data_IF_149134693210
#
_entry.id   IF_149134693210
#
_cell.length_a   1.000
_cell.length_b   1.000
_cell.length_c   1.000
_cell.angle_alpha   90.00
_cell.angle_beta   90.00
_cell.angle_gamma   90.00
#
_symmetry.space_group_name_H-M   'P 1'
#
loop_
_entity.id
_entity.type
_entity.pdbx_description
1 polymer ?
#
# COMPACT_ATOMS: atom_id res chain seq x y z
N UNK A 1 -2.28 24.56 -13.94
CA UNK A 1 -1.48 23.53 -12.77
C UNK A 1 -0.67 22.77 -13.00
N UNK A 2 -1.24 21.90 -14.49
CA UNK A 2 -0.55 20.27 -14.68
C UNK A 2 0.53 20.27 -15.43
N UNK A 3 1.11 21.11 -15.97
CA UNK A 3 2.18 20.87 -16.83
C UNK A 3 3.68 20.97 -16.10
N UNK A 4 3.91 21.33 -14.49
CA UNK A 4 5.34 21.31 -14.04
C UNK A 4 5.37 19.25 -13.40
N UNK A 5 4.06 19.10 -13.32
CA UNK A 5 3.71 17.89 -12.91
C UNK A 5 4.46 16.98 -13.99
N UNK A 6 3.71 16.89 -14.99
CA UNK A 6 4.25 15.92 -16.14
C UNK A 6 5.71 16.20 -16.52
N UNK A 7 6.35 17.18 -16.84
CA UNK A 7 7.66 16.95 -17.04
C UNK A 7 8.47 16.79 -15.62
N UNK A 8 8.14 16.79 -14.76
CA UNK A 8 8.84 15.81 -13.69
C UNK A 8 8.55 14.55 -13.98
N UNK A 9 7.49 14.45 -14.23
CA UNK A 9 6.76 12.62 -14.59
C UNK A 9 8.00 12.11 -15.66
N UNK A 10 8.10 12.98 -17.44
CA UNK A 10 9.11 12.67 -17.97
C UNK A 10 10.28 12.05 -17.57
N UNK A 11 10.88 13.55 -16.99
CA UNK A 11 12.23 13.50 -16.26
C UNK A 11 12.72 11.98 -15.32
N UNK A 12 11.91 11.73 -15.05
CA UNK A 12 11.88 10.70 -13.87
C UNK A 12 11.63 9.20 -14.51
N UNK A 13 11.39 9.14 -15.70
CA UNK A 13 10.99 8.12 -16.49
C UNK A 13 9.93 7.57 -16.85
N UNK A 14 8.77 8.56 -15.68
CA UNK A 14 7.21 7.99 -15.48
C UNK A 14 6.34 9.20 -16.59
N UNK A 15 7.16 8.86 -17.75
CA UNK A 15 6.26 9.81 -18.70
C UNK A 15 5.26 9.23 -19.32
N UNK A 16 5.45 7.72 -19.62
CA UNK A 16 4.34 7.05 -20.12
C UNK A 16 3.10 6.44 -18.83
N UNK A 17 3.44 6.77 -17.74
CA UNK A 17 2.79 6.41 -16.25
C UNK A 17 0.91 6.65 -16.97
N UNK A 18 0.23 6.46 -16.83
CA UNK A 18 -1.40 7.11 -16.82
C UNK A 18 -1.62 7.34 -15.63
N UNK A 19 -0.65 6.79 -14.57
CA UNK A 19 -1.20 7.67 -12.87
C UNK A 19 -0.01 7.73 -12.85
N UNK A 20 0.31 8.97 -12.18
CA UNK A 20 1.13 9.47 -11.21
C UNK A 20 0.93 8.96 -9.81
N UNK A 21 1.38 8.19 -9.16
CA UNK A 21 1.03 7.98 -8.00
C UNK A 21 2.26 8.64 -6.97
N UNK A 22 2.24 9.01 -5.92
CA UNK A 22 3.43 9.29 -4.71
C UNK A 22 3.58 7.93 -4.08
N UNK A 23 5.28 7.79 -3.92
CA UNK A 23 5.80 6.45 -3.53
C UNK A 23 5.11 6.75 -1.82
N UNK A 24 4.04 5.26 -1.76
CA UNK A 24 3.10 5.53 -0.36
C UNK A 24 1.91 5.28 -0.56
N UNK A 25 1.49 6.11 -1.65
CA UNK A 25 -0.01 6.07 -1.65
C UNK A 25 -0.68 4.75 -2.27
N UNK A 26 -0.96 4.23 -1.46
CA UNK A 26 -2.20 3.28 -1.79
C UNK A 26 -3.38 3.98 -2.13
N UNK A 27 -4.03 3.59 -3.55
CA UNK A 27 -5.08 4.33 -3.19
C UNK A 27 -6.36 3.51 -3.18
N UNK A 28 -6.48 2.00 -2.58
CA UNK A 28 -7.50 1.38 -2.12
C UNK A 28 -7.76 1.21 -0.78
N UNK A 29 -6.60 1.58 0.19
CA UNK A 29 -6.96 1.48 1.34
C UNK A 29 -7.04 3.30 2.11
N UNK A 30 -7.98 3.70 3.19
CA UNK A 30 -7.50 4.77 3.44
C UNK A 30 -6.55 4.97 4.16
N UNK A 31 -5.71 6.11 4.42
CA UNK A 31 -4.35 6.11 5.15
C UNK A 31 -4.30 5.57 6.49
N UNK A 32 -5.56 5.63 7.74
CA UNK A 32 -5.71 5.79 8.93
C UNK A 32 -5.70 4.02 9.03
N UNK A 33 -6.32 3.26 7.69
CA UNK A 33 -6.27 1.83 7.71
C UNK A 33 -5.15 1.42 7.38
N UNK A 34 -4.11 1.88 6.29
CA UNK A 34 -2.81 1.12 6.30
C UNK A 34 -2.25 1.94 7.69
N UNK A 35 -2.16 2.68 8.03
CA UNK A 35 -0.72 2.75 9.37
C UNK A 35 -1.23 2.14 10.50
N UNK A 36 -3.04 1.55 10.71
CA UNK A 36 -3.38 0.49 11.84
C UNK A 36 -2.49 -0.92 11.02
N UNK A 37 -2.42 -1.21 10.13
CA UNK A 37 -1.58 -2.40 9.43
C UNK A 37 -0.26 -2.24 9.65
N UNK A 38 0.37 -1.18 9.45
CA UNK A 38 1.71 -0.91 10.02
C UNK A 38 2.31 -0.50 11.34
N UNK A 39 1.30 -0.54 11.99
CA UNK A 39 1.40 -0.62 13.38
C UNK A 39 1.20 -1.82 13.73
N UNK A 40 0.58 -2.54 13.61
CA UNK A 40 0.25 -4.29 13.54
C UNK A 40 1.72 -5.45 13.01
N UNK A 41 2.01 -4.95 12.37
CA UNK A 41 3.36 -5.43 11.74
C UNK A 41 4.39 -5.05 12.35
N UNK A 42 4.83 -3.46 12.78
CA UNK A 42 5.37 -3.53 13.42
C UNK A 42 5.39 -3.65 14.77
N UNK A 43 4.43 -4.36 15.74
CA UNK A 43 4.42 -4.46 17.11
C UNK A 43 4.80 -6.17 16.86
N UNK A 44 4.31 -7.10 15.83
CA UNK A 44 4.78 -8.17 15.79
C UNK A 44 6.71 -8.40 15.75
N UNK A 45 7.14 -7.52 14.63
CA UNK A 45 8.50 -7.26 14.17
C UNK A 45 9.41 -7.03 15.30
N UNK A 46 8.52 -6.22 16.23
CA UNK A 46 9.01 -5.71 17.92
C UNK A 46 9.54 -7.01 18.93
N UNK A 47 8.65 -7.90 18.61
CA UNK A 47 8.31 -9.21 19.14
C UNK A 47 9.00 -10.09 18.79
N UNK A 48 9.56 -9.64 17.62
CA UNK A 48 10.23 -11.14 16.91
C UNK A 48 10.21 -12.38 16.40
N UNK A 49 8.73 -11.62 16.13
CA UNK A 49 8.17 -12.66 15.39
C UNK A 49 7.70 -12.45 13.89
N UNK A 50 8.47 -13.46 12.95
CA UNK A 50 7.95 -13.23 11.94
C UNK A 50 6.77 -12.58 11.09
N UNK A 51 6.48 -11.98 9.97
CA UNK A 51 5.46 -11.84 9.35
C UNK A 51 5.40 -12.47 8.28
N UNK A 52 4.87 -13.63 7.81
CA UNK A 52 4.75 -14.25 6.20
C UNK A 52 3.92 -13.14 5.22
N UNK A 53 4.10 -13.28 4.17
CA UNK A 53 3.55 -12.51 2.87
C UNK A 53 1.93 -13.03 3.04
N UNK A 54 1.54 -14.00 3.45
CA UNK A 54 0.39 -14.78 3.67
C UNK A 54 -0.29 -14.20 4.67
N UNK A 55 0.67 -14.09 6.32
CA UNK A 55 -0.13 -13.27 7.04
C UNK A 55 -0.53 -12.23 7.11
N UNK A 56 0.17 -11.41 6.48
CA UNK A 56 -0.03 -9.49 6.07
C UNK A 56 -1.14 -9.77 5.12
N UNK A 57 -0.94 -10.78 4.31
CA UNK A 57 -2.21 -10.99 3.12
C UNK A 57 -4.22 -10.90 3.61
N UNK A 58 -3.55 -12.06 4.78
CA UNK A 58 -5.18 -12.35 5.44
C UNK A 58 -5.71 -10.79 6.39
N UNK A 59 -4.48 -10.59 7.26
CA UNK A 59 -4.48 -9.67 8.12
C UNK A 59 -5.19 -7.76 7.10
N UNK A 60 -5.27 -7.81 6.11
CA UNK A 60 -5.04 -6.44 5.03
C UNK A 60 -6.78 -7.04 4.99
N UNK A 61 -6.98 -8.02 4.40
CA UNK A 61 -8.27 -8.15 4.12
C UNK A 61 -9.39 -8.64 5.14
N UNK A 62 -9.11 -8.94 6.01
CA UNK A 62 -10.01 -8.77 7.49
C UNK A 62 -10.14 -7.28 7.78
N UNK A 63 -8.89 -6.61 7.90
CA UNK A 63 -8.67 -4.58 7.89
C UNK A 63 -9.79 -4.07 6.95
N UNK A 64 -10.13 -4.81 5.26
CA UNK A 64 -10.37 -3.94 4.69
C UNK A 64 -11.78 -3.97 4.97
N UNK A 65 -12.12 -5.68 5.21
CA UNK A 65 -13.44 -6.05 5.26
C UNK A 65 -14.19 -5.33 6.34
N UNK A 66 -13.43 -4.78 7.37
CA UNK A 66 -14.14 -4.14 8.83
C UNK A 66 -14.59 -3.04 8.11
N UNK A 67 -13.67 -2.25 7.26
CA UNK A 67 -13.62 -0.68 6.84
C UNK A 67 -14.87 -0.93 5.32
N UNK A 68 -15.41 -2.13 4.96
CA UNK A 68 -16.25 -2.10 3.84
C UNK A 68 -15.53 -1.83 2.49
N UNK A 69 -14.13 -2.26 2.50
CA UNK A 69 -13.67 -2.34 1.26
C UNK A 69 -13.10 -3.94 0.94
N UNK A 70 -14.17 -4.96 1.14
CA UNK A 70 -13.55 -5.82 0.72
C UNK A 70 -13.92 -6.75 -0.66
N UNK A 71 -15.10 -5.95 -1.72
CA UNK A 71 -15.14 -6.30 -2.96
C UNK A 71 -13.55 -5.21 -3.62
N UNK A 72 -13.57 -4.29 -3.22
CA UNK A 72 -12.36 -3.68 -3.44
C UNK A 72 -11.00 -3.62 -3.24
N UNK A 73 -10.37 -4.32 -2.31
CA UNK A 73 -8.86 -4.60 -2.07
C UNK A 73 -8.98 -5.81 -1.68
N UNK A 74 -7.95 -6.65 -2.35
CA UNK A 74 -7.67 -8.16 -3.17
C UNK A 74 -6.27 -8.32 -1.93
N UNK A 75 -6.05 -7.96 -1.52
CA UNK A 75 -4.53 -7.81 -1.18
C UNK A 75 -3.18 -8.66 -2.14
N UNK A 76 -3.36 -7.88 -3.23
CA UNK A 76 -2.79 -8.64 -4.11
C UNK A 76 -1.01 -9.07 -3.87
N UNK A 77 -0.36 -9.59 -4.36
CA UNK A 77 0.90 -10.38 -4.52
C UNK A 77 2.07 -8.78 -4.38
N UNK A 78 1.55 -8.39 -5.46
CA UNK A 78 1.96 -6.64 -5.90
C UNK A 78 1.74 -5.88 -4.72
N UNK A 79 0.63 -5.72 -4.22
CA UNK A 79 0.32 -4.33 -2.95
C UNK A 79 1.04 -5.02 -1.90
N UNK A 80 0.65 -6.05 -2.08
CA UNK A 80 1.91 -7.31 -0.32
C UNK A 80 3.69 -6.52 -0.66
N UNK A 81 3.97 -6.88 -1.75
CA UNK A 81 5.76 -6.55 -2.49
C UNK A 81 5.85 -4.56 -2.19
N UNK A 82 4.67 -4.31 -2.47
CA UNK A 82 5.03 -2.53 -2.24
C UNK A 82 4.98 -2.64 -0.97
N UNK A 83 3.92 -2.73 0.18
CA UNK A 83 3.73 -2.33 1.61
C UNK A 83 4.77 -2.74 2.04
N UNK A 84 5.24 -3.81 1.95
CA UNK A 84 6.41 -4.34 2.63
C UNK A 84 7.59 -3.62 2.32
N UNK A 85 7.84 -2.82 1.34
CA UNK A 85 8.99 -2.00 0.66
C UNK A 85 8.81 -0.81 1.15
N UNK A 86 7.78 -0.38 2.29
CA UNK A 86 7.63 1.20 2.98
C UNK A 86 8.32 0.64 4.19
#
# INVERSE_FOLDING_TARGET
KQAPTIRAACESGRGRHRNLRNLGDATVLPKEVEEDLVLWLNTLRKDGAPVSRLMLQLQAKEVAAENGLHEKFAASPTWVKLFLRR
#
